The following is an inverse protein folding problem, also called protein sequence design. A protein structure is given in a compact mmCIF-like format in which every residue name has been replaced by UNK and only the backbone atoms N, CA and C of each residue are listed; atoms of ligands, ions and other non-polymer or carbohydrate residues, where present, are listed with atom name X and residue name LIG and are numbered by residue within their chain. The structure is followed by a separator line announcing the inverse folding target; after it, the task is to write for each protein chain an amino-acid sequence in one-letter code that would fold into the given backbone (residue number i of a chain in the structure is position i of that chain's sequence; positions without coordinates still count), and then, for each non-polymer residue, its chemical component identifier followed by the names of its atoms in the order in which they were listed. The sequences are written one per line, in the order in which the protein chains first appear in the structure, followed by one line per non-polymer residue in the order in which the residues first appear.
data_IF_571001063309
#
_entry.id   IF_571001063309
#
_cell.length_a   1.000
_cell.length_b   1.000
_cell.length_c   1.000
_cell.angle_alpha   90.00
_cell.angle_beta   90.00
_cell.angle_gamma   90.00
#
_symmetry.space_group_name_H-M   'P 1'
#
loop_
_entity.id
_entity.type
_entity.pdbx_description
1 polymer ?
#
# COMPACT_ATOMS: atom_id res chain seq x y z
N UNK A 1 15.97 -36.33 -60.63
CA UNK A 1 14.71 -36.33 -59.82
C UNK A 1 15.03 -35.97 -58.48
N UNK A 2 16.17 -35.10 -57.82
CA UNK A 2 15.81 -35.13 -56.16
C UNK A 2 15.07 -33.71 -55.48
N UNK A 3 15.30 -32.41 -56.43
CA UNK A 3 15.12 -31.44 -56.15
C UNK A 3 13.76 -31.39 -56.01
N UNK A 4 13.27 -30.79 -56.40
CA UNK A 4 11.63 -30.86 -56.10
C UNK A 4 10.91 -32.15 -54.78
N UNK A 5 11.45 -32.72 -54.26
CA UNK A 5 11.23 -33.98 -52.90
C UNK A 5 11.56 -32.82 -51.86
N UNK A 6 13.08 -32.58 -51.75
CA UNK A 6 13.61 -31.63 -51.02
C UNK A 6 12.86 -30.30 -50.71
N UNK A 7 12.19 -29.75 -51.86
CA UNK A 7 11.65 -28.48 -51.51
C UNK A 7 9.86 -29.00 -50.29
N UNK A 8 9.57 -30.44 -51.11
CA UNK A 8 8.39 -30.42 -50.21
C UNK A 8 8.48 -31.09 -48.76
N UNK A 9 9.89 -31.59 -48.54
CA UNK A 9 10.09 -31.88 -46.64
C UNK A 9 10.67 -30.68 -46.15
N UNK A 10 11.17 -29.94 -46.75
CA UNK A 10 11.95 -28.60 -46.22
C UNK A 10 10.49 -28.03 -46.15
N UNK A 11 9.58 -27.37 -46.89
CA UNK A 11 8.39 -26.34 -46.13
C UNK A 11 7.76 -27.57 -44.99
N UNK A 12 7.09 -29.03 -44.88
CA UNK A 12 7.02 -29.99 -44.38
C UNK A 12 7.54 -29.41 -42.98
N UNK A 13 8.72 -29.88 -43.21
CA UNK A 13 9.67 -29.82 -41.83
C UNK A 13 9.36 -27.97 -40.93
N UNK A 14 9.05 -26.74 -42.06
CA UNK A 14 9.19 -25.80 -41.29
C UNK A 14 7.95 -25.74 -40.67
N UNK A 15 6.34 -26.14 -40.94
CA UNK A 15 5.37 -26.06 -40.30
C UNK A 15 5.53 -26.91 -39.65
N UNK A 16 5.22 -28.07 -38.90
CA UNK A 16 5.71 -28.48 -38.03
C UNK A 16 6.75 -28.42 -37.07
N UNK A 17 7.96 -27.58 -37.36
CA UNK A 17 8.94 -26.56 -36.18
C UNK A 17 7.80 -25.30 -35.80
N UNK A 18 7.07 -24.85 -36.68
CA UNK A 18 6.26 -23.92 -36.37
C UNK A 18 5.26 -23.80 -35.44
N UNK A 19 4.61 -25.37 -35.53
CA UNK A 19 3.51 -26.01 -34.89
C UNK A 19 4.28 -26.66 -33.19
N UNK A 20 5.66 -26.75 -33.41
CA UNK A 20 6.14 -27.02 -31.44
C UNK A 20 6.19 -25.96 -31.44
N UNK A 21 6.83 -25.47 -31.94
CA UNK A 21 7.44 -23.41 -31.35
C UNK A 21 5.69 -22.95 -30.84
N UNK A 22 4.80 -22.90 -31.58
CA UNK A 22 3.77 -22.41 -30.93
C UNK A 22 2.84 -23.48 -29.92
N UNK A 23 3.19 -24.36 -29.75
CA UNK A 23 2.80 -25.56 -28.75
C UNK A 23 3.62 -25.10 -27.14
N UNK A 24 4.78 -25.14 -27.67
CA UNK A 24 5.49 -24.97 -26.14
C UNK A 24 5.89 -23.57 -26.00
N UNK A 25 5.44 -22.69 -26.36
CA UNK A 25 5.43 -21.07 -26.19
C UNK A 25 3.96 -21.10 -25.93
N UNK A 26 2.79 -21.47 -26.00
CA UNK A 26 1.26 -21.49 -25.18
C UNK A 26 1.44 -22.65 -24.01
N UNK A 27 1.87 -23.16 -23.90
CA UNK A 27 2.57 -23.98 -22.51
C UNK A 27 2.95 -23.46 -21.47
N UNK A 28 4.39 -22.37 -21.63
CA UNK A 28 5.09 -22.01 -20.92
C UNK A 28 4.45 -20.35 -20.78
N UNK A 29 3.55 -20.16 -21.68
CA UNK A 29 2.64 -18.83 -21.35
C UNK A 29 1.69 -18.82 -21.05
N UNK A 30 0.63 -20.01 -20.54
CA UNK A 30 -0.65 -20.93 -19.77
C UNK A 30 -0.68 -20.23 -18.62
N UNK A 31 0.27 -20.58 -18.05
CA UNK A 31 0.73 -20.90 -16.77
C UNK A 31 0.40 -19.63 -16.03
N UNK A 32 0.78 -18.61 -16.77
CA UNK A 32 1.57 -16.86 -15.89
C UNK A 32 0.37 -17.06 -16.04
N UNK A 33 -1.16 -16.48 -16.71
CA UNK A 33 -2.31 -15.51 -16.80
C UNK A 33 -3.12 -16.16 -15.02
N UNK A 34 -3.48 -17.44 -14.90
CA UNK A 34 -3.95 -17.70 -13.84
C UNK A 34 -3.11 -16.96 -12.67
N UNK A 35 -2.13 -17.10 -12.71
CA UNK A 35 -1.58 -16.69 -11.26
C UNK A 35 -1.94 -15.49 -10.89
N UNK A 36 -1.38 -14.15 -12.08
CA UNK A 36 -2.21 -13.39 -11.87
C UNK A 36 -3.32 -12.46 -11.68
N UNK A 37 -4.34 -13.30 -12.15
CA UNK A 37 -5.89 -13.49 -11.35
C UNK A 37 -6.19 -13.88 -10.39
N UNK A 38 -5.49 -14.80 -9.86
CA UNK A 38 -5.65 -15.44 -8.71
C UNK A 38 -4.72 -14.45 -7.34
N UNK A 39 -3.86 -13.77 -7.62
CA UNK A 39 -3.43 -12.67 -6.65
C UNK A 39 -4.03 -11.15 -6.97
N UNK A 40 -4.55 -10.97 -7.83
CA UNK A 40 -5.76 -9.88 -7.50
C UNK A 40 -7.08 -10.27 -6.99
N UNK A 41 -7.20 -11.36 -7.27
CA UNK A 41 -8.76 -12.00 -6.52
C UNK A 41 -8.30 -12.35 -5.06
N UNK A 42 -7.27 -12.62 -5.26
CA UNK A 42 -6.85 -12.66 -3.34
C UNK A 42 -6.38 -11.68 -2.66
N UNK A 43 -7.69 -10.73 -3.04
CA UNK A 43 -7.21 -9.55 -1.79
C UNK A 43 -7.90 -10.35 -0.62
N UNK A 44 -6.84 -11.01 1.00
CA UNK A 44 -7.49 -11.28 1.77
C UNK A 44 -8.67 -10.44 2.50
N UNK A 45 -9.15 -11.19 2.29
CA UNK A 45 -10.75 -11.28 2.93
C UNK A 45 -10.80 -10.75 4.95
N UNK A 46 -9.39 -10.87 5.74
CA UNK A 46 -9.45 -10.52 6.15
C UNK A 46 -8.33 -8.98 6.22
N UNK A 47 -8.91 -7.78 6.05
CA UNK A 47 -8.03 -6.75 6.79
C UNK A 47 -8.91 -6.34 7.88
N UNK A 48 -9.27 -7.70 8.80
CA UNK A 48 -9.15 -7.00 10.25
C UNK A 48 -8.19 -6.43 10.80
N UNK A 49 -8.48 -4.42 10.52
CA UNK A 49 -7.57 -3.92 11.12
C UNK A 49 -6.16 -4.31 11.38
N UNK A 50 -4.94 -3.91 11.10
CA UNK A 50 -4.04 -4.22 11.28
C UNK A 50 -3.78 -3.33 12.86
N UNK A 51 -2.78 -4.35 14.08
CA UNK A 51 -2.97 -3.69 15.52
C UNK A 51 -2.21 -2.28 15.25
N UNK A 52 -1.50 -2.06 14.43
CA UNK A 52 -1.19 -0.67 14.42
C UNK A 52 -2.04 0.41 14.80
N UNK A 53 -3.09 -0.02 13.18
CA UNK A 53 -4.44 1.04 12.55
C UNK A 53 -5.14 1.32 14.11
N UNK A 54 -5.25 0.47 14.76
CA UNK A 54 -5.45 1.30 16.53
C UNK A 54 -4.87 1.96 16.96
N UNK A 55 -3.49 1.75 17.40
CA UNK A 55 -2.79 2.29 17.78
C UNK A 55 -2.80 4.00 17.47
N UNK A 56 -2.37 4.02 16.23
CA UNK A 56 -2.94 4.96 15.30
C UNK A 56 -3.71 6.06 15.36
N UNK A 57 -4.81 5.62 15.81
CA UNK A 57 -6.52 6.19 15.80
C UNK A 57 -6.51 6.52 17.35
N UNK A 58 -5.84 6.17 18.25
CA UNK A 58 -5.85 6.01 19.86
C UNK A 58 -5.60 7.16 19.71
N UNK A 59 -3.85 7.36 19.43
CA UNK A 59 -2.70 8.45 19.53
C UNK A 59 -3.66 9.86 18.97
N UNK A 60 -3.83 9.77 17.79
CA UNK A 60 -4.71 10.62 16.96
C UNK A 60 -5.98 11.19 17.59
N UNK A 61 -6.87 10.76 18.43
CA UNK A 61 -7.95 10.80 18.92
C UNK A 61 -7.33 11.67 20.12
N UNK A 62 -6.76 11.15 20.89
CA UNK A 62 -6.38 11.85 22.26
C UNK A 62 -5.19 12.89 21.51
N UNK A 63 -4.44 12.97 20.59
CA UNK A 63 -3.96 14.72 20.04
C UNK A 63 -5.34 15.66 19.84
N UNK A 64 -6.16 15.06 19.40
CA UNK A 64 -7.23 16.08 18.61
C UNK A 64 -7.99 16.63 19.98
N UNK A 65 -8.08 15.89 21.04
CA UNK A 65 -8.70 16.21 22.07
C UNK A 65 -7.77 17.50 23.06
N UNK A 66 -6.54 16.94 23.31
CA UNK A 66 -5.51 17.69 23.72
C UNK A 66 -5.50 19.07 22.96
N UNK A 67 -5.28 19.22 21.47
CA UNK A 67 -5.89 20.54 20.53
C UNK A 67 -7.07 21.12 21.01
N UNK A 68 -7.95 20.29 21.12
CA UNK A 68 -9.59 21.10 21.56
C UNK A 68 -9.15 21.81 22.72
N UNK A 69 -8.36 21.22 23.48
CA UNK A 69 -8.31 21.93 25.33
C UNK A 69 -7.26 22.63 25.37
N UNK A 70 -6.44 23.31 24.34
CA UNK A 70 -5.51 24.42 24.41
C UNK A 70 -5.56 25.79 24.44
N UNK A 71 -5.26 26.53 25.05
CA UNK A 71 -5.49 27.77 25.17
C UNK A 71 -4.70 28.48 24.10
N UNK A 72 -5.59 29.44 23.17
CA UNK A 72 -5.42 30.19 22.34
C UNK A 72 -4.74 31.38 22.25
N UNK A 73 -4.95 32.12 23.70
CA UNK A 73 -4.73 33.72 23.94
C UNK A 73 -3.69 33.44 25.42
N UNK A 74 -2.73 34.28 25.81
CA UNK A 74 -2.11 34.46 26.82
C UNK A 74 -3.29 35.03 28.49
N UNK A 75 -4.16 35.34 27.94
CA UNK A 75 -4.89 35.66 29.49
C UNK A 75 -6.04 33.83 29.29
N UNK A 76 -6.12 33.36 28.81
CA UNK A 76 -6.69 31.97 28.95
C UNK A 76 -5.66 30.62 29.46
N UNK A 77 -4.15 30.89 29.16
CA UNK A 77 -3.15 30.30 29.49
C UNK A 77 -3.14 30.51 31.33
N UNK A 78 -2.68 31.67 30.99
CA UNK A 78 -2.41 31.78 32.41
C UNK A 78 -3.87 31.96 33.85
N UNK A 79 -4.84 32.03 33.13
CA UNK A 79 -5.65 31.63 34.15
C UNK A 79 -5.99 29.80 34.13
N UNK A 80 -5.47 28.99 33.06
CA UNK A 80 -5.86 27.91 32.95
C UNK A 80 -4.40 27.17 34.31
N UNK A 81 -2.84 27.99 33.82
CA UNK A 81 -2.30 27.83 34.81
C UNK A 81 -2.51 28.17 36.06
N UNK A 82 -2.98 29.05 36.87
CA UNK A 82 -3.59 29.73 38.03
C UNK A 82 -4.39 28.06 38.53
N UNK A 83 -5.66 27.82 37.55
CA UNK A 83 -6.73 26.76 38.19
C UNK A 83 -5.83 25.23 38.65
N UNK A 84 -4.68 25.09 37.45
CA UNK A 84 -3.94 23.69 37.92
C UNK A 84 -2.64 24.01 38.74
N UNK A 85 -2.29 25.23 38.75
CA UNK A 85 -0.79 25.00 39.67
C UNK A 85 -1.27 25.82 41.08
N UNK A 86 -2.38 25.99 41.47
CA UNK A 86 -2.94 27.45 42.19
C UNK A 86 -2.24 28.24 42.91
N UNK A 87 -1.44 28.95 41.80
CA UNK A 87 -0.55 30.17 41.75
C UNK A 87 -0.73 30.80 40.53
N UNK A 88 0.04 32.28 40.56
CA UNK A 88 0.38 33.28 39.61
C UNK A 88 1.16 32.61 38.25
N UNK A 89 1.08 32.70 37.51
CA UNK A 89 2.21 32.05 36.58
C UNK A 89 3.47 32.87 37.04
N UNK A 90 4.92 32.14 36.40
CA UNK A 90 6.12 33.15 36.96
C UNK A 90 6.26 34.50 35.85
N UNK A 91 6.76 35.10 36.54
CA UNK A 91 7.72 36.24 35.55
C UNK A 91 7.99 35.65 33.84
N UNK A 92 8.12 36.61 32.92
CA UNK A 92 8.21 36.18 31.62
C UNK A 92 7.61 34.76 31.39
N UNK A 93 6.26 34.56 31.55
CA UNK A 93 5.31 33.37 31.24
C UNK A 93 4.93 33.98 29.32
N UNK A 94 5.03 34.69 29.38
CA UNK A 94 4.21 35.72 28.26
C UNK A 94 5.45 35.47 26.91
N UNK A 95 6.65 35.02 27.48
CA UNK A 95 7.67 35.42 26.24
C UNK A 95 7.81 33.43 25.71
N UNK A 96 7.01 32.66 26.65
CA UNK A 96 6.87 31.18 26.18
C UNK A 96 5.68 30.96 25.78
N UNK A 97 4.49 31.88 25.86
CA UNK A 97 3.46 31.59 25.51
C UNK A 97 3.21 31.52 23.73
#
# INVERSE_FOLDING_TARGET
MPIRLARIYFRRLTIWSSLLLLTTGYFLFSDVLPDVANHALRKPLRSQWHPIDRLIDEVNMTFHRLLQSRSTNLSDAAARYRERRGRHPPPGFGAWW
#
